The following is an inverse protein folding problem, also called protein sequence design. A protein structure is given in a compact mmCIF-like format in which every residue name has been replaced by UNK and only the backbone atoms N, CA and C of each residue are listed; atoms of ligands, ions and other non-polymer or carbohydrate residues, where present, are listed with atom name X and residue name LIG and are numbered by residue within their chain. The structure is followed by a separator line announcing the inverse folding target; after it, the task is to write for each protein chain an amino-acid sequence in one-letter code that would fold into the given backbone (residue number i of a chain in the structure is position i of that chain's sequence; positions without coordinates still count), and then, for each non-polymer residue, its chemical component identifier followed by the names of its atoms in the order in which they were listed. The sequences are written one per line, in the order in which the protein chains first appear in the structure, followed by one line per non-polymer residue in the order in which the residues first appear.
data_IF_121805953436
#
_entry.id   IF_121805953436
#
_cell.length_a   1.000
_cell.length_b   1.000
_cell.length_c   1.000
_cell.angle_alpha   90.00
_cell.angle_beta   90.00
_cell.angle_gamma   90.00
#
_symmetry.space_group_name_H-M   'P 1'
#
loop_
_entity.id
_entity.type
_entity.pdbx_description
1 polymer ?
#
# COMPACT_ATOMS: atom_id res chain seq x y z
N UNK A 1 -43.04 -50.27 -63.02
CA UNK A 1 -42.27 -50.62 -62.09
C UNK A 1 -41.38 -48.97 -62.06
N UNK A 2 -41.29 -48.50 -63.16
CA UNK A 2 -40.70 -46.97 -63.38
C UNK A 2 -41.10 -46.02 -61.64
N UNK A 3 -42.42 -46.30 -61.42
CA UNK A 3 -42.46 -44.98 -60.29
C UNK A 3 -41.85 -45.16 -59.14
N UNK A 4 -41.68 -46.42 -58.86
CA UNK A 4 -41.27 -46.63 -57.11
C UNK A 4 -39.82 -46.39 -57.02
N UNK A 5 -39.03 -46.90 -58.22
CA UNK A 5 -37.37 -46.56 -58.26
C UNK A 5 -37.42 -44.70 -58.51
N UNK A 6 -37.87 -43.82 -59.15
CA UNK A 6 -38.01 -42.97 -59.34
C UNK A 6 -37.88 -41.82 -57.92
N UNK A 7 -39.15 -42.36 -56.94
CA UNK A 7 -39.21 -42.20 -55.51
C UNK A 7 -38.00 -42.35 -54.75
N UNK A 8 -37.82 -43.46 -55.12
CA UNK A 8 -36.55 -43.58 -54.27
C UNK A 8 -35.06 -42.85 -54.46
N UNK A 9 -34.89 -42.35 -55.79
CA UNK A 9 -33.97 -41.58 -56.67
C UNK A 9 -34.21 -39.98 -55.53
N UNK A 10 -35.25 -39.54 -55.98
CA UNK A 10 -35.70 -38.23 -55.75
C UNK A 10 -35.86 -38.20 -54.10
N UNK A 11 -35.80 -38.94 -53.06
CA UNK A 11 -35.43 -39.02 -51.72
C UNK A 11 -34.38 -39.55 -50.98
N UNK A 12 -33.57 -40.26 -51.63
CA UNK A 12 -31.90 -40.41 -51.87
C UNK A 12 -31.27 -39.02 -51.86
N UNK A 13 -31.93 -38.19 -52.78
CA UNK A 13 -30.91 -36.69 -53.59
C UNK A 13 -31.47 -35.73 -52.66
N UNK A 14 -32.30 -35.70 -52.31
CA UNK A 14 -33.11 -34.71 -51.05
C UNK A 14 -32.54 -34.87 -49.82
N UNK A 15 -32.29 -36.07 -49.00
CA UNK A 15 -31.20 -36.60 -48.21
C UNK A 15 -29.99 -36.19 -48.25
N UNK A 16 -29.38 -36.53 -49.49
CA UNK A 16 -27.86 -35.84 -49.75
C UNK A 16 -27.85 -34.11 -50.03
N UNK A 17 -29.20 -34.00 -50.38
CA UNK A 17 -29.30 -32.30 -50.25
C UNK A 17 -29.41 -31.57 -48.74
N UNK A 18 -29.86 -32.29 -48.09
CA UNK A 18 -30.23 -32.09 -46.26
C UNK A 18 -29.00 -32.42 -46.00
N UNK A 19 -27.76 -33.38 -46.07
CA UNK A 19 -26.93 -33.71 -45.40
C UNK A 19 -25.37 -32.96 -45.98
N UNK A 20 -25.70 -32.56 -47.76
CA UNK A 20 -24.81 -31.34 -47.69
C UNK A 20 -25.01 -29.99 -47.15
N UNK A 21 -25.90 -29.64 -46.91
CA UNK A 21 -26.41 -28.29 -45.74
C UNK A 21 -26.16 -28.25 -44.63
N UNK A 22 -26.59 -29.56 -43.67
CA UNK A 22 -25.69 -29.58 -42.53
C UNK A 22 -24.70 -29.19 -42.53
N UNK A 23 -24.11 -29.93 -43.02
CA UNK A 23 -22.18 -30.02 -43.31
C UNK A 23 -21.65 -28.73 -43.70
N UNK A 24 -22.67 -27.76 -44.21
CA UNK A 24 -22.30 -26.41 -44.54
C UNK A 24 -22.38 -25.54 -43.69
N UNK A 25 -23.57 -25.92 -42.68
CA UNK A 25 -23.66 -24.98 -41.42
C UNK A 25 -22.99 -25.25 -40.74
N UNK A 26 -22.58 -26.36 -40.11
CA UNK A 26 -21.27 -27.04 -39.40
C UNK A 26 -20.33 -26.08 -39.20
N UNK A 27 -19.95 -26.36 -40.78
CA UNK A 27 -18.55 -25.48 -40.63
C UNK A 27 -18.37 -24.19 -40.98
N UNK A 28 -19.49 -23.58 -41.19
CA UNK A 28 -19.44 -22.25 -41.38
C UNK A 28 -19.76 -21.68 -39.71
N UNK A 29 -20.31 -22.44 -38.40
CA UNK A 29 -19.78 -22.55 -37.46
C UNK A 29 -18.90 -22.32 -36.42
N UNK A 30 -17.98 -23.59 -37.29
CA UNK A 30 -16.68 -24.30 -36.88
C UNK A 30 -15.69 -22.78 -37.40
N UNK A 31 -15.82 -22.67 -38.26
CA UNK A 31 -15.01 -20.82 -38.72
C UNK A 31 -15.57 -20.25 -38.35
N UNK A 32 -16.43 -19.29 -37.60
CA UNK A 32 -17.22 -18.38 -37.09
C UNK A 32 -16.22 -18.48 -35.57
N UNK A 33 -16.71 -19.88 -34.82
CA UNK A 33 -16.08 -20.19 -33.58
C UNK A 33 -14.25 -19.84 -33.66
N UNK A 34 -13.58 -20.12 -34.46
CA UNK A 34 -12.21 -20.34 -34.65
C UNK A 34 -11.71 -18.59 -34.35
N UNK A 35 -12.39 -17.34 -35.80
CA UNK A 35 -12.36 -16.80 -35.96
C UNK A 35 -12.75 -15.62 -34.79
N UNK A 36 -13.53 -15.94 -33.76
CA UNK A 36 -13.72 -14.93 -32.69
C UNK A 36 -13.14 -15.53 -31.66
N UNK A 37 -12.86 -16.69 -31.39
CA UNK A 37 -11.75 -17.43 -30.27
C UNK A 37 -9.95 -16.57 -30.80
N UNK A 38 -10.05 -16.59 -31.70
CA UNK A 38 -8.47 -15.98 -32.36
C UNK A 38 -8.67 -14.26 -31.90
N UNK A 39 -9.57 -13.75 -32.52
CA UNK A 39 -9.82 -12.37 -31.69
C UNK A 39 -9.86 -12.06 -29.84
N UNK A 40 -10.52 -12.90 -29.42
CA UNK A 40 -10.57 -13.19 -27.81
C UNK A 40 -9.50 -12.84 -27.52
N UNK A 41 -8.92 -14.10 -27.59
CA UNK A 41 -6.97 -14.07 -27.43
C UNK A 41 -6.35 -13.42 -28.04
N UNK A 42 -6.61 -12.54 -29.64
CA UNK A 42 -5.21 -11.49 -29.23
C UNK A 42 -5.65 -10.17 -28.31
N UNK A 43 -7.41 -10.00 -28.07
CA UNK A 43 -7.66 -8.52 -27.24
C UNK A 43 -6.85 -8.76 -25.85
N UNK A 44 -6.85 -10.56 -25.26
CA UNK A 44 -6.90 -10.70 -24.11
C UNK A 44 -4.92 -10.36 -23.88
N UNK A 45 -4.16 -10.77 -25.10
CA UNK A 45 -2.97 -10.60 -25.06
C UNK A 45 -2.31 -9.15 -24.77
N UNK A 46 -3.29 -8.30 -25.90
CA UNK A 46 -2.76 -7.16 -25.93
C UNK A 46 -2.76 -6.41 -24.71
N UNK A 47 -4.15 -6.47 -24.29
CA UNK A 47 -4.75 -6.02 -22.92
C UNK A 47 -3.35 -6.49 -21.61
N UNK A 48 -2.68 -7.56 -21.52
CA UNK A 48 -2.12 -8.36 -20.85
C UNK A 48 -1.12 -7.46 -21.06
N UNK A 49 -0.34 -7.27 -22.48
CA UNK A 49 0.97 -6.74 -22.98
C UNK A 49 0.85 -5.03 -22.03
N UNK A 50 -0.12 -4.72 -22.54
CA UNK A 50 -0.55 -3.46 -21.75
C UNK A 50 -0.35 -3.23 -20.11
N UNK A 51 -1.15 -3.78 -19.14
CA UNK A 51 -0.71 -3.87 -17.90
C UNK A 51 0.66 -4.27 -17.72
N UNK A 52 1.28 -5.40 -18.25
CA UNK A 52 3.07 -5.42 -17.75
C UNK A 52 3.59 -4.32 -18.19
N UNK A 53 3.59 -3.85 -19.55
CA UNK A 53 4.08 -2.34 -19.77
C UNK A 53 3.90 -1.42 -18.63
N UNK A 54 2.28 -0.94 -18.13
CA UNK A 54 2.16 -0.03 -17.25
C UNK A 54 2.73 -0.50 -15.91
N UNK A 55 2.86 -1.60 -15.07
CA UNK A 55 3.43 -1.93 -14.01
C UNK A 55 5.24 -2.25 -14.60
N UNK A 56 5.58 -2.47 -15.47
CA UNK A 56 6.83 -2.44 -15.54
C UNK A 56 7.19 -0.90 -15.44
N UNK A 57 6.66 0.02 -16.09
CA UNK A 57 6.81 2.03 -16.36
C UNK A 57 6.32 2.67 -14.77
N UNK A 58 5.92 1.89 -14.05
CA UNK A 58 5.45 2.54 -13.01
C UNK A 58 5.95 2.15 -11.61
N UNK A 59 7.02 0.74 -12.15
CA UNK A 59 7.91 0.44 -11.00
C UNK A 59 8.78 0.94 -11.19
N UNK A 60 9.22 2.06 -12.71
CA UNK A 60 11.14 3.03 -12.97
C UNK A 60 10.29 3.99 -12.70
N UNK A 61 9.13 4.21 -12.55
CA UNK A 61 8.90 5.78 -12.23
C UNK A 61 9.51 6.72 -11.15
N UNK A 62 10.05 7.74 -10.64
CA UNK A 62 10.29 8.42 -9.23
C UNK A 62 9.24 9.15 -9.11
N UNK A 63 7.78 8.88 -9.77
CA UNK A 63 6.66 9.92 -9.38
C UNK A 63 5.59 9.44 -9.94
N UNK A 64 4.95 7.94 -9.65
CA UNK A 64 4.22 7.50 -9.73
C UNK A 64 2.51 7.67 -9.88
N UNK A 65 2.42 8.99 -9.50
CA UNK A 65 1.46 9.26 -9.06
C UNK A 65 0.97 10.53 -10.46
N UNK A 66 2.28 11.09 -11.32
CA UNK A 66 1.78 11.73 -11.94
C UNK A 66 1.64 11.19 -13.57
N UNK A 67 2.01 10.00 -13.09
CA UNK A 67 1.82 8.85 -14.24
C UNK A 67 0.79 8.43 -14.58
N UNK A 68 0.08 8.23 -13.29
CA UNK A 68 -1.02 7.90 -13.17
C UNK A 68 -2.38 8.47 -12.89
N UNK A 69 -2.42 9.84 -12.85
CA UNK A 69 -2.67 11.09 -13.06
C UNK A 69 -3.28 11.16 -14.91
N UNK A 70 -1.77 11.21 -15.32
CA UNK A 70 -1.64 11.46 -17.15
C UNK A 70 -2.54 10.23 -17.51
N UNK A 71 -2.49 8.99 -17.11
CA UNK A 71 -3.33 8.18 -17.48
C UNK A 71 -4.80 7.53 -17.22
N UNK A 72 -5.92 9.07 -16.45
CA UNK A 72 -6.94 8.90 -16.72
C UNK A 72 -7.84 9.17 -18.18
N UNK A 73 -8.03 8.26 -18.55
CA UNK A 73 -8.94 7.85 -19.66
C UNK A 73 -10.53 7.10 -18.67
N UNK A 74 -11.25 7.23 -19.49
CA UNK A 74 -12.65 6.41 -18.59
C UNK A 74 -12.82 5.14 -18.18
N UNK A 75 -11.84 4.28 -19.33
CA UNK A 75 -11.90 2.64 -18.72
C UNK A 75 -10.96 2.08 -18.04
N UNK A 76 -10.33 3.38 -16.67
CA UNK A 76 -9.43 2.43 -15.91
C UNK A 76 -10.45 2.84 -14.38
N UNK A 77 -11.54 3.43 -14.56
CA UNK A 77 -12.24 3.75 -13.31
C UNK A 77 -12.81 2.84 -12.19
N UNK A 78 -13.62 1.59 -13.21
CA UNK A 78 -13.90 0.82 -12.54
C UNK A 78 -12.86 -0.38 -11.58
N UNK A 79 -11.48 -0.09 -12.17
CA UNK A 79 -10.60 -1.34 -11.06
C UNK A 79 -9.69 -0.36 -10.78
N UNK A 80 -9.59 1.29 -10.78
CA UNK A 80 -8.75 2.42 -10.36
C UNK A 80 -8.66 1.66 -8.84
N UNK A 81 -9.73 1.82 -7.79
CA UNK A 81 -8.71 1.43 -6.20
C UNK A 81 -8.74 0.10 -6.01
N UNK A 82 -8.70 -0.97 -6.73
CA UNK A 82 -8.23 -2.30 -7.13
C UNK A 82 -6.67 -2.09 -7.55
N UNK A 83 -6.58 -1.61 -8.60
CA UNK A 83 -5.38 -1.42 -9.40
C UNK A 83 -4.14 -1.07 -8.32
N UNK A 84 -5.05 0.62 -8.24
CA UNK A 84 -4.02 1.15 -7.31
C UNK A 84 -3.17 0.94 -5.54
N UNK A 85 -4.20 -0.10 -5.16
CA UNK A 85 -4.24 -0.66 -3.90
C UNK A 85 -2.99 -1.81 -4.09
N UNK A 86 -3.40 -2.36 -5.14
CA UNK A 86 -1.94 -3.64 -5.64
C UNK A 86 -0.74 -2.96 -6.06
N UNK A 87 -0.83 -2.07 -6.67
CA UNK A 87 0.37 -1.10 -7.20
C UNK A 87 0.96 -0.72 -6.03
N UNK A 88 0.46 0.18 -5.18
CA UNK A 88 0.56 0.64 -3.86
C UNK A 88 1.88 -0.47 -3.25
N UNK A 89 0.87 -1.64 -2.81
CA UNK A 89 1.34 -2.87 -1.99
C UNK A 89 2.67 -3.32 -2.57
N UNK A 90 3.13 -3.14 -3.92
CA UNK A 90 3.93 -3.85 -4.32
C UNK A 90 5.01 -2.77 -4.65
N UNK A 91 4.75 -1.49 -5.21
CA UNK A 91 5.79 -0.31 -5.03
C UNK A 91 6.37 0.45 -4.10
N UNK A 92 5.13 -0.20 -2.96
CA UNK A 92 5.94 0.65 -1.57
C UNK A 92 7.04 -0.05 -0.47
N UNK A 93 8.35 0.68 -0.76
CA UNK A 93 9.47 -0.60 -0.15
C UNK A 93 8.62 -0.76 1.41
N UNK A 94 8.07 0.37 2.07
CA UNK A 94 7.35 -0.09 3.26
C UNK A 94 6.89 -1.34 3.50
N UNK A 95 6.17 -1.82 2.63
CA UNK A 95 5.51 -2.71 2.39
C UNK A 95 6.19 -4.22 3.25
N UNK A 96 7.31 -4.19 2.98
CA UNK A 96 8.39 -5.21 3.90
C UNK A 96 8.94 -4.94 5.45
N UNK A 97 7.78 -3.95 5.96
CA UNK A 97 7.84 -3.56 7.25
C UNK A 97 7.32 -4.48 8.25
N UNK A 98 6.82 -4.93 7.71
CA UNK A 98 5.99 -6.06 8.55
C UNK A 98 6.94 -6.98 9.74
N UNK A 99 7.05 -6.52 10.79
CA UNK A 99 7.72 -7.20 11.93
C UNK A 99 8.64 -6.25 12.83
N UNK A 100 8.26 -5.08 12.42
CA UNK A 100 9.41 -3.86 13.00
C UNK A 100 8.20 -2.82 13.19
N UNK A 101 8.29 -1.94 14.36
CA UNK A 101 7.56 -0.95 14.87
C UNK A 101 7.80 -0.08 13.99
N UNK A 102 7.00 1.10 13.15
CA UNK A 102 7.36 1.91 12.69
C UNK A 102 7.84 3.01 13.49
N UNK A 103 8.84 3.61 12.62
CA UNK A 103 9.78 4.84 13.19
C UNK A 103 8.85 5.72 13.33
N UNK A 104 8.08 6.57 13.22
CA UNK A 104 7.43 7.50 13.92
C UNK A 104 6.27 7.06 14.61
N UNK A 105 5.88 5.61 15.36
CA UNK A 105 5.45 4.68 16.29
C UNK A 105 6.71 5.25 17.83
N UNK A 106 7.71 4.80 17.50
CA UNK A 106 8.58 4.66 18.15
C UNK A 106 9.19 6.54 18.75
N UNK A 107 8.64 7.18 17.57
CA UNK A 107 8.97 8.48 17.67
C UNK A 107 8.17 8.84 18.97
N UNK A 108 6.97 9.00 18.74
CA UNK A 108 5.23 9.05 19.57
C UNK A 108 5.49 8.65 20.62
N UNK A 109 5.91 7.47 21.02
CA UNK A 109 6.48 6.48 22.28
C UNK A 109 7.17 7.13 23.00
N UNK A 110 8.78 7.56 22.14
CA UNK A 110 9.44 8.36 23.31
C UNK A 110 8.88 9.70 23.64
N UNK A 111 8.15 10.46 22.67
CA UNK A 111 7.37 11.74 23.19
C UNK A 111 6.75 11.36 24.00
N UNK A 112 5.65 10.77 24.25
CA UNK A 112 4.56 10.42 25.28
C UNK A 112 5.41 10.18 27.07
N UNK A 113 6.83 9.38 26.46
CA UNK A 113 7.78 9.08 27.84
C UNK A 113 7.95 10.17 28.22
N UNK A 114 9.26 10.75 27.59
CA UNK A 114 9.51 11.97 27.72
C UNK A 114 8.61 12.99 28.24
N UNK A 115 7.65 13.20 27.93
CA UNK A 115 6.24 14.34 28.29
C UNK A 115 5.89 13.53 29.49
N UNK A 116 5.29 12.51 29.84
CA UNK A 116 5.14 12.01 31.39
C UNK A 116 6.31 12.64 32.32
N UNK A 117 7.68 12.16 32.03
CA UNK A 117 8.41 12.16 32.40
C UNK A 117 8.86 13.68 33.21
N UNK A 118 8.71 15.04 31.91
CA UNK A 118 8.08 16.36 32.14
C UNK A 118 7.50 16.40 33.11
N UNK A 119 5.95 16.95 32.74
CA UNK A 119 5.23 16.53 33.20
C UNK A 119 4.72 16.34 34.41
N UNK A 120 5.43 15.00 35.03
CA UNK A 120 5.31 14.53 36.39
C UNK A 120 6.35 15.05 37.21
N UNK A 121 6.82 16.08 36.83
CA UNK A 121 7.90 17.32 37.84
C UNK A 121 7.64 18.43 37.82
N UNK A 122 6.46 18.65 36.82
CA UNK A 122 6.08 20.16 36.98
C UNK A 122 5.21 20.57 37.56
N UNK A 123 4.93 21.49 38.20
CA UNK A 123 3.50 21.89 38.92
C UNK A 123 2.17 22.12 37.74
N UNK A 124 0.78 22.60 37.85
CA UNK A 124 0.11 22.81 37.60
C UNK A 124 0.05 24.28 36.26
N UNK A 125 0.59 24.94 37.03
CA UNK A 125 0.70 26.11 36.12
C UNK A 125 2.22 26.36 35.36
N UNK A 126 2.67 25.31 35.64
CA UNK A 126 4.18 25.61 34.79
C UNK A 126 3.82 25.24 32.81
N UNK A 127 4.18 25.65 32.77
CA UNK A 127 4.01 25.52 31.15
C UNK A 127 5.46 24.29 30.19
N UNK A 128 5.17 23.60 29.65
CA UNK A 128 6.23 22.75 28.89
C UNK A 128 5.71 22.48 27.36
N UNK A 129 6.58 23.24 26.86
CA UNK A 129 6.62 23.12 24.85
C UNK A 129 7.55 22.03 24.38
N UNK A 130 7.68 21.11 23.77
CA UNK A 130 8.37 20.60 23.02
C UNK A 130 8.70 21.33 21.96
N UNK A 131 10.02 21.36 22.01
CA UNK A 131 10.40 22.36 20.73
C UNK A 131 10.77 21.57 19.86
N UNK A 132 11.80 20.97 20.41
CA UNK A 132 12.65 19.93 19.32
C UNK A 132 12.42 18.33 19.84
N UNK A 133 12.35 17.70 19.03
CA UNK A 133 12.57 15.65 19.38
C UNK A 133 13.66 15.39 17.72
N UNK A 134 14.45 14.56 18.71
CA UNK A 134 15.02 14.48 18.01
C UNK A 134 15.47 12.29 18.08
N UNK A 135 15.56 11.91 17.12
CA UNK A 135 15.56 10.26 17.58
C UNK A 135 16.43 9.46 16.61
N UNK A 136 17.65 8.41 17.42
CA UNK A 136 18.44 8.05 16.91
C UNK A 136 17.73 6.32 17.08
N UNK A 137 17.81 5.90 16.01
CA UNK A 137 17.17 4.30 15.59
C UNK A 137 18.66 3.27 15.63
N UNK A 138 18.95 2.72 16.90
CA UNK A 138 20.27 1.64 16.49
C UNK A 138 19.50 0.41 16.13
N UNK A 139 18.69 -0.09 16.28
CA UNK A 139 18.18 -1.13 15.89
C UNK A 139 16.76 -1.18 15.58
N UNK A 140 16.92 -2.69 14.40
CA UNK A 140 15.27 -2.56 14.26
C UNK A 140 14.32 -2.93 15.78
N UNK A 141 13.48 -1.80 16.33
CA UNK A 141 12.59 -2.60 17.02
C UNK A 141 11.74 -3.80 16.88
N UNK A 142 11.13 -4.83 17.22
CA UNK A 142 10.64 -6.19 17.24
C UNK A 142 9.42 -6.02 18.69
N UNK A 143 8.30 -6.41 18.93
CA UNK A 143 7.87 -6.82 19.71
C UNK A 143 7.44 -5.55 20.65
N UNK A 144 7.61 -6.06 21.97
CA UNK A 144 7.49 -5.36 23.44
C UNK A 144 8.76 -4.71 23.59
N UNK A 145 8.69 -3.22 24.09
CA UNK A 145 9.45 -2.34 24.12
C UNK A 145 9.22 -1.55 25.45
N UNK A 146 10.07 -1.24 26.05
CA UNK A 146 9.80 -0.51 27.31
C UNK A 146 10.91 0.68 27.19
N UNK A 147 10.03 2.06 27.57
CA UNK A 147 10.97 3.44 27.64
C UNK A 147 11.48 3.90 28.60
N UNK A 148 12.28 4.77 29.15
CA UNK A 148 12.60 4.98 30.42
C UNK A 148 13.51 6.50 30.09
N UNK A 149 13.36 7.60 30.89
CA UNK A 149 12.98 9.22 30.62
C UNK A 149 13.90 9.63 32.11
N UNK A 150 14.70 10.33 32.49
CA UNK A 150 14.91 11.06 33.27
C UNK A 150 14.73 12.42 33.06
N UNK A 151 14.00 13.13 34.18
CA UNK A 151 13.97 14.42 33.69
C UNK A 151 14.19 15.50 34.94
N UNK A 152 14.71 16.42 34.91
CA UNK A 152 15.74 17.56 36.10
C UNK A 152 15.53 18.94 35.42
N UNK A 153 14.45 19.27 36.55
CA UNK A 153 14.69 20.83 36.26
C UNK A 153 15.77 21.60 36.93
N UNK A 154 16.02 21.90 36.14
CA UNK A 154 17.58 22.88 36.46
C UNK A 154 17.41 23.61 37.98
N UNK A 155 18.28 23.71 38.55
CA UNK A 155 18.25 24.57 40.15
C UNK A 155 18.18 26.58 39.99
N UNK A 156 19.01 26.56 38.62
CA UNK A 156 19.01 27.69 38.03
C UNK A 156 18.11 28.44 37.11
N UNK A 157 16.77 28.67 37.49
CA UNK A 157 15.85 28.83 36.40
C UNK A 157 15.54 30.59 36.62
N UNK A 158 15.30 30.82 35.35
CA UNK A 158 14.85 32.07 35.32
C UNK A 158 14.29 32.28 34.32
N UNK A 159 12.93 32.51 34.16
CA UNK A 159 12.15 33.06 33.24
C UNK A 159 11.34 31.59 32.17
N UNK A 160 12.20 31.75 30.67
CA UNK A 160 11.57 31.16 29.98
C UNK A 160 13.21 30.21 29.46
N UNK A 161 13.24 28.70 29.96
CA UNK A 161 14.82 28.30 29.43
C UNK A 161 14.25 26.70 28.74
N UNK A 162 15.37 26.39 28.26
CA UNK A 162 15.55 25.07 27.53
C UNK A 162 16.03 24.18 27.92
N UNK A 163 15.16 23.08 28.78
CA UNK A 163 15.49 21.81 28.96
C UNK A 163 15.83 20.89 28.01
N UNK A 164 16.90 20.07 28.20
CA UNK A 164 17.28 18.98 27.12
C UNK A 164 16.56 17.02 28.16
N UNK A 165 16.38 16.70 27.44
CA UNK A 165 16.67 14.97 28.59
C UNK A 165 16.18 14.35 27.42
N UNK A 166 17.01 13.23 27.62
CA UNK A 166 16.53 11.76 26.75
C UNK A 166 15.87 10.89 27.30
N UNK A 167 15.58 10.00 26.44
CA UNK A 167 14.34 8.91 26.12
C UNK A 167 15.23 7.48 26.00
N UNK A 168 15.30 6.59 26.43
CA UNK A 168 16.19 5.40 26.36
C UNK A 168 15.52 4.14 25.95
N UNK A 169 15.27 3.68 24.29
CA UNK A 169 13.87 2.55 24.38
C UNK A 169 14.46 1.19 23.88
N UNK A 170 14.25 0.50 24.71
CA UNK A 170 14.82 -0.85 25.26
C UNK A 170 14.01 -2.00 24.90
N UNK A 171 14.41 -2.99 23.95
CA UNK A 171 13.61 -4.03 23.79
C UNK A 171 13.61 -4.88 25.33
N UNK A 172 12.39 -6.47 24.87
CA UNK A 172 12.80 -7.04 26.21
C UNK A 172 13.87 -7.89 26.79
N UNK A 173 15.03 -8.00 25.99
CA UNK A 173 16.50 -8.35 26.27
C UNK A 173 17.24 -7.20 26.67
N UNK A 174 16.71 -6.02 27.03
CA UNK A 174 17.51 -4.62 27.47
C UNK A 174 18.31 -3.93 26.57
N UNK A 175 18.10 -4.52 25.47
CA UNK A 175 19.02 -4.04 23.98
C UNK A 175 18.59 -2.25 23.64
N UNK A 176 19.44 -1.68 23.65
CA UNK A 176 18.80 -0.15 23.31
C UNK A 176 18.26 -0.53 21.73
N UNK A 177 17.41 -0.26 21.31
CA UNK A 177 16.60 0.25 20.16
C UNK A 177 16.70 1.55 19.51
N UNK A 178 16.70 2.47 20.57
CA UNK A 178 16.40 3.79 19.76
C UNK A 178 17.01 4.58 20.97
N UNK A 179 17.06 6.04 20.40
CA UNK A 179 17.15 6.86 21.95
C UNK A 179 16.67 8.20 20.96
N UNK A 180 15.68 8.98 22.07
CA UNK A 180 15.09 10.06 21.91
C UNK A 180 15.75 10.82 22.50
N UNK A 181 16.02 12.44 21.78
CA UNK A 181 16.33 13.99 22.44
C UNK A 181 15.18 14.52 22.43
N UNK A 182 14.80 14.72 23.38
CA UNK A 182 13.86 15.83 23.43
C UNK A 182 14.23 17.52 24.23
N UNK A 183 13.93 18.38 23.67
CA UNK A 183 13.80 19.30 24.02
C UNK A 183 12.84 19.84 24.09
N UNK A 184 12.76 20.45 25.92
CA UNK A 184 11.42 21.62 26.01
C UNK A 184 11.59 22.98 26.42
N UNK A 185 10.88 23.90 25.55
CA UNK A 185 10.80 25.24 26.59
C UNK A 185 9.86 24.85 27.62
N UNK A 186 10.88 25.66 29.03
CA UNK A 186 9.88 25.52 30.16
C UNK A 186 9.33 27.09 30.29
N UNK A 187 8.15 27.43 30.72
CA UNK A 187 7.59 28.24 31.38
C UNK A 187 7.54 28.38 32.76
N UNK A 188 8.02 27.97 34.24
CA UNK A 188 8.03 28.02 35.62
C UNK A 188 6.86 29.48 35.66
N UNK A 189 6.53 29.33 36.49
CA UNK A 189 5.44 30.68 37.52
C UNK A 189 6.06 30.89 38.62
N UNK A 190 6.65 32.01 39.47
CA UNK A 190 6.80 32.31 40.49
C UNK A 190 5.92 32.07 41.19
N UNK A 191 6.00 31.24 42.49
CA UNK A 191 5.01 31.37 43.84
C UNK A 191 4.58 32.84 44.10
N UNK A 192 2.74 32.22 43.38
CA UNK A 192 1.83 33.22 43.77
C UNK A 192 1.94 32.59 45.03
N UNK A 193 2.39 33.78 46.03
CA UNK A 193 1.99 33.75 47.47
C UNK A 193 0.56 33.91 47.68
#
# INVERSE_FOLDING_TARGET
MGNQANQGLLAAAFHEHIDASLNLVRVAVELEWTILTRFIVGVAFATFLSVVYLLWTLRHSKQPLVVWEKLNRPMVKLFRGWIFATLLRNVNPYSGSIGHLHATALATFAETVGGLAALSTLKNDDRAILVNLNVEYLKKARGLLTASSEFKVPESFSGKDRVEHEVVIKDRMLDTVAVAKLVWMLELKEKSQ
#
